data_IF_319150487067
#
_entry.id   IF_319150487067
#
_cell.length_a   1.000
_cell.length_b   1.000
_cell.length_c   1.000
_cell.angle_alpha   90.00
_cell.angle_beta   90.00
_cell.angle_gamma   90.00
#
_symmetry.space_group_name_H-M   'P 1'
#
loop_
_entity.id
_entity.type
_entity.pdbx_description
1 polymer ?
#
# COMPACT_ATOMS: atom_id res chain seq x y z
N UNK A 1 6.24 4.18 -27.35
CA UNK A 1 6.81 4.14 -25.79
C UNK A 1 5.56 3.25 -25.41
N UNK A 2 6.11 2.02 -25.11
CA UNK A 2 5.53 0.93 -24.32
C UNK A 2 5.36 1.20 -23.07
N UNK A 3 4.09 2.04 -22.67
CA UNK A 3 3.94 2.00 -20.90
C UNK A 3 3.64 0.72 -20.52
N UNK A 4 4.93 0.10 -19.74
CA UNK A 4 4.76 -1.33 -18.92
C UNK A 4 4.43 -0.71 -17.58
N UNK A 5 3.06 -1.46 -17.37
CA UNK A 5 1.79 -0.89 -16.51
C UNK A 5 1.60 -2.57 -15.61
N UNK A 6 1.70 -2.50 -14.66
CA UNK A 6 1.82 -3.49 -13.45
C UNK A 6 0.71 -2.79 -12.83
N UNK A 7 -0.01 -4.35 -12.18
CA UNK A 7 -1.35 -4.02 -11.03
C UNK A 7 -0.59 -5.12 -9.92
N UNK A 8 -0.86 -4.27 -8.55
CA UNK A 8 -0.16 -5.31 -7.64
C UNK A 8 -1.49 -5.28 -6.49
N UNK A 9 -1.63 -6.13 -6.04
CA UNK A 9 -2.72 -6.33 -4.91
C UNK A 9 -1.91 -6.61 -3.66
N UNK A 10 -3.01 -6.50 -2.75
CA UNK A 10 -2.44 -7.07 -1.41
C UNK A 10 -2.79 -5.85 -0.51
N UNK A 11 -2.55 -6.10 0.62
CA UNK A 11 -2.69 -5.75 2.22
C UNK A 11 -2.00 -4.24 2.14
N UNK A 12 -2.59 -2.81 2.23
CA UNK A 12 -1.88 -1.67 2.82
C UNK A 12 -1.36 -1.80 4.61
N UNK A 13 -0.17 -1.40 3.97
CA UNK A 13 0.70 -1.14 5.11
C UNK A 13 1.92 0.05 5.05
N UNK A 14 1.78 0.77 6.48
CA UNK A 14 2.56 2.02 6.49
C UNK A 14 4.25 1.58 6.51
N UNK A 15 5.11 2.19 5.84
CA UNK A 15 6.46 1.71 5.83
C UNK A 15 6.92 1.82 6.99
N UNK A 16 6.89 2.31 8.15
CA UNK A 16 7.27 2.35 9.19
C UNK A 16 6.69 1.23 10.19
N UNK A 17 5.76 0.49 10.20
CA UNK A 17 5.08 -0.92 10.01
C UNK A 17 5.93 -2.11 9.48
N UNK A 18 6.09 -1.87 8.22
CA UNK A 18 7.06 -2.22 7.33
C UNK A 18 8.21 -2.87 7.82
N UNK A 19 9.11 -1.85 8.38
CA UNK A 19 10.22 -1.17 8.89
C UNK A 19 10.51 -2.04 10.32
N UNK A 20 9.31 -2.06 10.91
CA UNK A 20 9.51 -2.30 11.87
C UNK A 20 9.41 -3.82 12.66
N UNK A 21 8.54 -4.87 11.59
CA UNK A 21 8.36 -6.07 11.41
C UNK A 21 9.11 -6.74 10.52
N UNK A 22 9.12 -8.19 10.91
CA UNK A 22 10.04 -9.63 10.30
C UNK A 22 9.08 -9.59 9.32
N UNK A 23 9.75 -9.82 8.27
CA UNK A 23 9.44 -9.92 6.60
C UNK A 23 8.73 -11.05 7.08
N UNK A 24 8.46 -12.42 7.74
CA UNK A 24 7.87 -13.52 7.79
C UNK A 24 6.33 -12.98 8.38
N UNK A 25 6.62 -11.95 9.27
CA UNK A 25 5.20 -11.31 9.83
C UNK A 25 4.60 -10.44 9.10
N UNK A 26 5.11 -9.67 8.16
CA UNK A 26 4.17 -8.77 7.62
C UNK A 26 3.40 -9.40 7.04
N UNK A 27 2.45 -10.39 6.63
CA UNK A 27 1.10 -10.87 6.21
C UNK A 27 0.50 -10.67 7.28
N UNK A 28 0.58 -11.00 8.09
CA UNK A 28 -0.22 -11.50 9.25
C UNK A 28 -0.36 -10.13 10.05
N UNK A 29 0.69 -9.32 9.90
CA UNK A 29 0.36 -7.98 10.62
C UNK A 29 -0.12 -6.68 9.41
N UNK A 30 -0.18 -6.71 8.02
CA UNK A 30 -0.75 -6.30 7.28
C UNK A 30 -2.27 -6.11 7.14
N UNK A 31 -2.63 -7.92 7.69
CA UNK A 31 -3.88 -8.13 7.81
C UNK A 31 -4.46 -7.85 8.94
N UNK A 32 -3.60 -7.33 9.55
CA UNK A 32 -4.37 -6.64 11.24
C UNK A 32 -4.29 -5.80 11.40
N UNK A 33 -3.58 -4.73 10.48
CA UNK A 33 -3.17 -3.48 10.57
C UNK A 33 -4.85 -2.38 10.27
N UNK A 34 -4.91 -2.16 11.05
CA UNK A 34 -6.33 -1.25 11.34
C UNK A 34 -6.15 0.14 10.52
N UNK A 35 -7.54 0.71 10.04
CA UNK A 35 -7.41 1.71 9.33
C UNK A 35 -6.78 3.15 9.88
N UNK A 36 -7.02 3.18 11.31
CA UNK A 36 -6.38 4.42 12.61
C UNK A 36 -4.75 3.64 11.84
N UNK A 37 -4.83 3.15 12.17
CA UNK A 37 -2.62 2.89 12.44
C UNK A 37 -2.25 3.81 10.85
N UNK A 38 -2.52 3.01 10.07
CA UNK A 38 -2.89 3.89 8.71
C UNK A 38 -2.68 5.16 8.63
N UNK A 39 -4.00 5.72 9.25
CA UNK A 39 -3.83 7.25 9.02
C UNK A 39 -3.22 8.12 9.61
N UNK A 40 -2.56 7.35 10.68
CA UNK A 40 -1.77 8.21 11.89
C UNK A 40 -0.66 9.31 11.22
N UNK A 41 -0.87 10.19 11.51
CA UNK A 41 0.21 11.44 10.82
C UNK A 41 1.84 10.71 10.65
N UNK A 42 2.56 9.91 11.57
CA UNK A 42 3.75 9.71 11.08
C UNK A 42 3.42 8.27 10.39
N UNK A 43 2.47 7.89 10.25
CA UNK A 43 2.61 6.75 8.55
C UNK A 43 2.64 7.53 7.41
N UNK A 44 1.66 8.58 7.54
CA UNK A 44 1.26 9.41 6.51
C UNK A 44 2.78 9.96 5.66
N UNK A 45 3.85 10.15 6.57
CA UNK A 45 5.07 10.88 6.13
C UNK A 45 5.81 10.01 6.22
N UNK A 46 5.51 8.66 6.41
CA UNK A 46 6.77 7.47 6.24
C UNK A 46 6.57 6.68 4.62
N UNK A 47 5.44 6.92 4.19
CA UNK A 47 4.92 6.45 2.65
C UNK A 47 3.98 5.07 3.02
N UNK A 48 3.52 4.22 1.90
CA UNK A 48 2.86 3.09 2.51
C UNK A 48 3.19 1.48 1.64
N UNK A 49 3.14 0.83 1.66
CA UNK A 49 3.60 -0.63 0.83
C UNK A 49 2.21 -1.31 0.69
N UNK A 50 2.40 -2.61 -0.20
CA UNK A 50 1.35 -3.44 -0.82
C UNK A 50 2.08 -4.32 -0.19
N UNK A 51 1.52 -5.38 1.13
CA UNK A 51 1.87 -6.54 1.18
C UNK A 51 1.34 -7.21 0.12
N UNK A 52 2.01 -8.47 -0.45
CA UNK A 52 0.86 -9.11 -1.18
C UNK A 52 0.64 -11.03 -0.69
N UNK A 53 -0.05 -11.42 -0.90
CA UNK A 53 -0.65 -13.22 0.18
C UNK A 53 0.88 -13.92 -0.11
N UNK A 54 1.71 -13.57 -1.43
CA UNK A 54 2.88 -13.73 -1.62
C UNK A 54 3.84 -13.99 -0.93
N UNK A 55 3.54 -12.74 0.46
CA UNK A 55 4.55 -12.44 1.33
C UNK A 55 6.02 -11.48 0.80
N UNK A 56 5.60 -11.03 -0.38
CA UNK A 56 6.26 -9.44 -0.89
C UNK A 56 5.53 -8.12 -0.45
N UNK A 57 6.55 -7.00 -0.52
CA UNK A 57 6.19 -6.04 -0.27
C UNK A 57 7.00 -4.96 -2.17
N UNK A 58 5.64 -4.75 -2.20
CA UNK A 58 5.75 -3.40 -2.99
C UNK A 58 5.42 -1.99 -2.21
N UNK A 59 6.79 -1.29 -2.38
CA UNK A 59 6.54 0.23 -1.80
C UNK A 59 5.95 1.15 -2.54
N UNK A 60 5.33 2.20 -2.37
CA UNK A 60 4.53 3.30 -3.44
C UNK A 60 5.22 4.21 -3.44
N UNK A 61 5.30 4.90 -4.28
CA UNK A 61 6.21 5.96 -4.26
C UNK A 61 5.23 7.11 -3.33
N UNK A 62 5.88 8.01 -3.53
CA UNK A 62 5.38 8.74 -2.16
C UNK A 62 4.52 9.86 -2.30
N UNK A 63 3.79 9.89 -4.15
CA UNK A 63 2.87 10.41 -4.38
C UNK A 63 1.43 10.05 -4.60
N UNK A 64 1.72 8.50 -4.25
CA UNK A 64 0.59 7.61 -4.08
C UNK A 64 -0.39 7.87 -2.34
N UNK A 65 0.84 8.02 -1.46
CA UNK A 65 0.21 8.66 -0.35
C UNK A 65 -0.89 9.04 -0.11
N UNK A 66 -1.47 10.35 -0.72
CA UNK A 66 -2.67 11.06 -0.64
C UNK A 66 -3.68 9.75 -1.11
N UNK A 67 -3.72 9.20 -2.48
CA UNK A 67 -4.49 8.50 -2.75
C UNK A 67 -4.77 7.44 -2.11
N UNK A 68 -3.80 6.89 -1.44
CA UNK A 68 -3.65 5.67 -0.69
C UNK A 68 -4.78 6.07 0.90
N UNK A 69 -4.43 7.18 1.43
CA UNK A 69 -5.13 7.71 2.85
C UNK A 69 -6.74 8.15 2.48
N UNK A 70 -7.11 8.69 1.00
CA UNK A 70 -8.32 8.93 0.43
C UNK A 70 -8.87 7.67 0.32
N UNK A 71 -8.28 6.62 -0.06
CA UNK A 71 -8.90 5.17 -0.28
C UNK A 71 -9.31 4.64 0.79
N UNK A 72 -8.63 4.74 2.16
CA UNK A 72 -8.13 3.71 3.47
C UNK A 72 -9.28 5.06 3.97
N UNK A 73 -9.64 5.85 3.88
CA UNK A 73 -10.44 6.35 4.79
C UNK A 73 -11.71 6.09 4.09
N UNK A 74 -12.10 6.43 2.82
CA UNK A 74 -13.02 6.21 2.35
C UNK A 74 -13.50 4.76 2.50
N UNK A 75 -12.76 3.45 3.27
CA UNK A 75 -12.27 2.02 4.03
C UNK A 75 -13.91 2.37 4.99
N UNK A 76 -14.52 1.39 4.48
CA UNK A 76 -15.59 0.87 5.52
C UNK A 76 -15.22 -0.72 6.23
N UNK A 77 -13.61 -0.86 6.12
CA UNK A 77 -12.94 -1.58 7.17
C UNK A 77 -12.22 -0.86 7.85
N UNK A 78 -12.43 -1.98 9.28
CA UNK A 78 -11.68 -1.67 10.42
C UNK A 78 -10.06 -2.18 10.05
N UNK A 79 -10.01 -3.17 9.19
CA UNK A 79 -8.55 -3.56 9.41
C UNK A 79 -8.39 -4.33 8.09
N UNK A 80 -7.20 -4.71 7.79
CA UNK A 80 -6.99 -5.78 6.56
C UNK A 80 -7.38 -5.22 5.37
N UNK A 81 -7.51 -3.71 5.24
CA UNK A 81 -7.54 -3.56 4.01
C UNK A 81 -7.16 -3.97 3.02
N UNK A 82 -7.64 -4.35 1.89
CA UNK A 82 -6.51 -4.60 0.80
C UNK A 82 -6.56 -3.43 -0.63
N UNK A 83 -5.63 -3.31 -0.88
CA UNK A 83 -5.69 -2.20 -1.92
C UNK A 83 -5.68 -2.80 -3.11
N UNK A 84 -5.58 -2.65 -4.29
CA UNK A 84 -5.21 -3.08 -6.01
C UNK A 84 -4.58 -1.64 -6.43
N UNK A 85 -3.14 -1.76 -6.57
CA UNK A 85 -2.42 -0.39 -7.33
C UNK A 85 -1.81 -0.54 -8.69
N UNK A 86 -2.34 0.12 -9.56
CA UNK A 86 -1.73 0.49 -10.71
C UNK A 86 -0.78 1.12 -10.66
N UNK A 87 0.52 0.32 -11.48
CA UNK A 87 1.73 1.75 -11.86
C UNK A 87 1.79 1.49 -12.92
N UNK A 88 2.69 2.71 -13.98
CA UNK A 88 2.98 2.67 -15.01
C UNK A 88 4.96 3.33 -14.60
N UNK A 89 5.12 2.62 -15.89
CA UNK A 89 6.73 3.17 -15.93
C UNK A 89 6.79 4.15 -16.69
N UNK A 90 7.27 5.55 -16.24
CA UNK A 90 7.48 6.38 -16.58
C UNK A 90 8.91 7.21 -16.26
N UNK A 91 9.45 7.62 -17.21
CA UNK A 91 11.03 8.67 -16.96
C UNK A 91 12.26 6.75 -16.38
N UNK A 92 11.63 5.61 -16.52
CA UNK A 92 12.80 4.74 -15.95
C UNK A 92 12.28 4.19 -14.46
N UNK A 93 10.94 4.79 -14.06
CA UNK A 93 10.48 4.50 -13.15
C UNK A 93 9.22 3.91 -12.87
N UNK A 94 8.85 3.60 -11.59
CA UNK A 94 7.38 2.90 -11.83
C UNK A 94 6.33 3.73 -10.47
N UNK A 95 5.43 4.78 -11.79
CA UNK A 95 4.60 5.75 -10.78
C UNK A 95 3.64 4.74 -10.47
N UNK A 96 2.96 5.02 -8.95
CA UNK A 96 1.12 4.65 -8.96
C UNK A 96 0.64 5.54 -9.56
N UNK A 97 -0.21 5.43 -10.49
CA UNK A 97 -1.71 5.91 -11.31
C UNK A 97 -2.82 5.24 -10.49
N UNK A 98 -3.07 4.50 -10.05
CA UNK A 98 -4.29 4.39 -9.87
C UNK A 98 -4.50 3.14 -8.23
N UNK A 99 -5.35 3.87 -7.49
CA UNK A 99 -5.42 3.27 -6.44
C UNK A 99 -6.90 3.14 -6.08
N UNK A 100 -7.09 1.91 -5.71
CA UNK A 100 -8.58 0.88 -5.76
C UNK A 100 -8.72 0.21 -4.02
N UNK A 101 -9.62 0.65 -3.25
CA UNK A 101 -10.44 -1.04 -2.37
C UNK A 101 -10.45 -1.61 -3.27
N UNK A 102 -10.05 -3.25 -2.66
CA UNK A 102 -10.47 -4.42 -3.31
C UNK A 102 -11.35 -5.59 -2.28
N UNK A 103 -12.34 -6.23 -2.40
CA UNK A 103 -12.71 -6.80 -1.04
C UNK A 103 -11.77 -8.33 -0.81
#
# INVERSE_FOLDING_TARGET
MSTDTETVEGYVMDAGCIRKNARDELLENARSHTRDCALMGHCVESGYGIVTEDDRVTMLDPEATPAVVNVVEASGRDKGIRLRVTREERDSAMETTDVTEIE
#
